data_IF_384594918014
#
_entry.id   IF_384594918014
#
_cell.length_a   1.000
_cell.length_b   1.000
_cell.length_c   1.000
_cell.angle_alpha   90.00
_cell.angle_beta   90.00
_cell.angle_gamma   90.00
#
_symmetry.space_group_name_H-M   'P 1'
#
loop_
_entity.id
_entity.type
_entity.pdbx_description
1 polymer ?
#
# COMPACT_ATOMS: atom_id res chain seq x y z
N UNK A 1 2.02 8.86 23.15
CA UNK A 1 0.86 7.51 23.21
C UNK A 1 1.77 6.98 21.84
N UNK A 2 1.70 5.26 22.10
CA UNK A 2 1.90 4.92 20.84
C UNK A 2 1.16 5.03 19.57
N UNK A 3 1.79 4.70 18.47
CA UNK A 3 0.77 4.61 17.15
C UNK A 3 1.71 3.72 16.19
N UNK A 4 0.76 3.65 15.23
CA UNK A 4 1.42 2.48 14.01
C UNK A 4 2.62 2.83 13.76
N UNK A 5 3.46 3.64 13.28
CA UNK A 5 4.38 4.22 12.82
C UNK A 5 5.52 4.60 14.28
N UNK A 6 5.53 4.13 15.58
CA UNK A 6 6.06 4.91 16.28
C UNK A 6 7.51 3.86 16.35
N UNK A 7 7.42 3.27 16.73
CA UNK A 7 8.90 2.15 16.57
C UNK A 7 9.26 2.12 15.13
N UNK A 8 8.82 2.62 14.07
CA UNK A 8 9.63 2.83 13.04
C UNK A 8 10.08 4.57 13.11
N UNK A 9 9.75 5.38 13.54
CA UNK A 9 10.15 6.63 14.24
C UNK A 9 11.32 6.68 15.19
N UNK A 10 11.45 5.51 15.95
CA UNK A 10 12.76 5.50 16.62
C UNK A 10 13.94 5.24 15.83
N UNK A 11 13.74 4.85 14.82
CA UNK A 11 14.58 4.34 13.85
C UNK A 11 14.95 5.44 12.60
N UNK A 12 13.88 6.07 12.38
CA UNK A 12 14.32 7.04 11.48
C UNK A 12 14.05 8.79 11.81
N UNK A 13 13.14 8.93 12.88
CA UNK A 13 13.37 10.68 13.67
C UNK A 13 11.86 10.95 12.70
N UNK A 14 11.09 11.66 13.78
CA UNK A 14 9.89 12.44 13.63
C UNK A 14 9.93 13.51 12.29
N UNK A 15 11.01 14.12 12.05
CA UNK A 15 11.04 14.18 10.67
C UNK A 15 10.66 13.97 9.61
N UNK A 16 11.75 12.77 9.14
CA UNK A 16 11.44 11.73 8.34
C UNK A 16 9.62 11.07 8.37
N UNK A 17 8.96 10.84 9.21
CA UNK A 17 7.66 10.70 9.33
C UNK A 17 6.86 11.23 9.30
N UNK A 18 6.92 12.42 9.64
CA UNK A 18 5.91 13.63 8.56
C UNK A 18 6.21 14.09 7.40
N UNK A 19 7.39 13.26 6.66
CA UNK A 19 7.92 13.92 4.92
C UNK A 19 7.31 12.94 4.92
N UNK A 20 7.19 11.09 4.82
CA UNK A 20 6.78 10.25 4.44
C UNK A 20 5.03 10.69 4.63
N UNK A 21 4.89 11.29 5.51
CA UNK A 21 3.07 11.64 5.95
C UNK A 21 2.65 12.35 4.73
N UNK A 22 3.47 13.31 4.40
CA UNK A 22 3.07 13.77 3.16
C UNK A 22 3.68 14.42 1.98
N UNK A 23 4.33 12.65 1.93
CA UNK A 23 4.51 12.73 0.13
C UNK A 23 3.37 12.06 -0.38
N UNK A 24 3.04 12.20 -1.68
CA UNK A 24 2.65 11.03 -2.94
C UNK A 24 3.29 10.40 -3.74
N UNK A 25 2.83 8.87 -3.80
CA UNK A 25 3.54 7.86 -4.43
C UNK A 25 2.39 7.44 -5.71
N UNK A 26 2.87 8.18 -6.84
CA UNK A 26 1.96 7.14 -7.62
C UNK A 26 2.76 5.62 -8.35
N UNK A 27 2.01 4.66 -8.16
CA UNK A 27 2.51 3.27 -8.24
C UNK A 27 1.67 2.93 -9.99
N UNK A 28 2.49 2.66 -10.75
CA UNK A 28 1.96 2.20 -12.48
C UNK A 28 2.41 0.86 -12.56
N UNK A 29 1.55 -0.44 -12.41
CA UNK A 29 1.52 -1.91 -12.23
C UNK A 29 1.25 -2.21 -10.93
N UNK A 30 0.05 -2.41 -10.34
CA UNK A 30 -0.02 -3.31 -8.97
C UNK A 30 0.02 -4.68 -8.85
N UNK A 31 1.25 -5.46 -9.85
CA UNK A 31 1.58 -6.93 -10.09
C UNK A 31 2.42 -7.09 -8.88
N UNK A 32 3.56 -8.57 -9.18
CA UNK A 32 4.29 -8.87 -8.21
C UNK A 32 5.37 -7.64 -7.47
N UNK A 33 5.99 -6.58 -8.18
CA UNK A 33 6.76 -5.78 -7.51
C UNK A 33 5.89 -4.79 -7.28
N UNK A 34 4.75 -3.92 -7.67
CA UNK A 34 4.05 -2.75 -7.21
C UNK A 34 3.19 -2.90 -6.11
N UNK A 35 2.91 -4.28 -5.90
CA UNK A 35 1.77 -4.58 -4.93
C UNK A 35 2.47 -4.65 -3.58
N UNK A 36 4.13 -5.22 -3.88
CA UNK A 36 4.87 -5.21 -2.59
C UNK A 36 5.45 -3.82 -2.31
N UNK A 37 5.48 -2.96 -3.74
CA UNK A 37 6.00 -1.37 -3.19
C UNK A 37 5.04 -0.45 -2.47
N UNK A 38 3.71 -1.05 -3.15
CA UNK A 38 2.59 -0.32 -2.33
C UNK A 38 2.44 -1.09 -0.77
N UNK A 39 2.69 -2.15 -0.33
CA UNK A 39 2.39 -2.49 1.37
C UNK A 39 3.82 -2.08 1.76
N UNK A 40 4.83 -1.89 0.86
CA UNK A 40 6.17 -1.43 2.15
C UNK A 40 6.37 -0.10 2.30
N UNK A 41 5.44 0.71 1.36
CA UNK A 41 5.09 2.44 1.42
C UNK A 41 3.98 2.31 2.46
N UNK A 42 3.17 2.03 2.42
CA UNK A 42 2.08 2.12 3.62
C UNK A 42 2.43 1.64 4.83
N UNK A 43 3.57 0.76 5.20
CA UNK A 43 3.71 0.46 6.44
C UNK A 43 5.06 1.51 6.79
N UNK A 44 5.63 2.07 5.94
CA UNK A 44 6.30 2.78 6.35
C UNK A 44 5.50 4.28 6.33
N UNK A 45 4.44 4.28 6.43
CA UNK A 45 4.18 5.63 6.52
C UNK A 45 3.53 7.12 5.59
N UNK A 46 3.71 6.42 4.30
CA UNK A 46 2.99 7.11 2.88
C UNK A 46 1.87 7.66 2.79
N UNK A 47 1.64 8.82 2.95
CA UNK A 47 0.29 9.31 3.55
C UNK A 47 -0.90 9.79 2.11
N UNK A 48 -0.42 9.27 0.79
CA UNK A 48 -0.65 9.33 -0.46
C UNK A 48 0.09 8.47 -1.71
N UNK A 49 -1.36 8.08 -2.45
CA UNK A 49 -0.82 6.93 -3.02
C UNK A 49 -1.56 7.40 -4.30
N UNK A 50 -1.14 6.97 -5.58
CA UNK A 50 -1.64 6.94 -6.83
C UNK A 50 -2.02 5.43 -7.24
N UNK A 51 -2.85 4.37 -7.74
CA UNK A 51 -2.66 3.27 -8.40
C UNK A 51 -3.23 3.33 -9.88
N UNK A 52 -2.19 2.76 -10.37
CA UNK A 52 -2.72 3.02 -11.91
C UNK A 52 -2.46 1.34 -12.56
N UNK A 53 -3.12 0.75 -12.74
CA UNK A 53 -3.43 -0.59 -13.42
C UNK A 53 -4.80 -0.95 -13.85
N UNK A 54 -5.12 -1.42 -14.85
CA UNK A 54 -6.52 -1.91 -15.35
C UNK A 54 -6.61 -3.21 -15.12
N UNK A 55 -6.17 -4.45 -15.07
CA UNK A 55 -6.17 -5.67 -14.60
C UNK A 55 -6.93 -6.02 -13.11
N UNK A 56 -7.20 -7.13 -13.30
CA UNK A 56 -8.59 -7.77 -11.90
C UNK A 56 -7.20 -9.07 -11.85
N UNK A 57 -7.65 -9.09 -10.50
CA UNK A 57 -6.59 -10.69 -9.55
C UNK A 57 -7.23 -11.74 -10.26
N UNK A 58 -6.32 -12.50 -11.16
CA UNK A 58 -6.72 -13.79 -11.30
C UNK A 58 -5.90 -14.57 -10.07
N UNK A 59 -6.27 -15.93 -10.31
CA UNK A 59 -5.47 -17.15 -9.18
C UNK A 59 -4.48 -17.29 -9.60
N UNK A 60 -4.03 -17.22 -10.32
CA UNK A 60 -2.78 -17.20 -10.71
C UNK A 60 -1.32 -16.15 -10.56
N UNK A 61 -2.01 -15.12 -9.84
CA UNK A 61 -1.59 -13.83 -9.00
C UNK A 61 -1.28 -14.40 -7.26
N UNK A 62 -1.72 -15.27 -6.87
CA UNK A 62 -1.79 -15.49 -5.47
C UNK A 62 -0.24 -16.32 -5.05
N UNK A 63 0.46 -16.89 -6.12
CA UNK A 63 2.01 -17.03 -5.50
C UNK A 63 2.85 -15.62 -5.52
N UNK A 64 2.48 -14.88 -5.62
CA UNK A 64 3.33 -13.47 -5.87
C UNK A 64 2.84 -12.24 -5.42
N UNK A 65 1.75 -11.93 -5.84
CA UNK A 65 0.85 -10.74 -5.29
C UNK A 65 0.21 -10.74 -4.26
N UNK A 66 0.91 -9.77 -3.24
CA UNK A 66 0.42 -9.28 -1.89
C UNK A 66 -1.06 -9.40 -1.86
N UNK A 67 -1.75 -8.47 -2.67
CA UNK A 67 -3.13 -8.16 -2.61
C UNK A 67 -4.04 -9.55 -2.86
N UNK A 68 -3.39 -10.60 -4.00
CA UNK A 68 -4.41 -11.63 -4.32
C UNK A 68 -4.17 -12.67 -3.35
N UNK A 69 -5.51 -12.86 -3.07
CA UNK A 69 -6.40 -14.35 -2.26
C UNK A 69 -7.47 -14.46 -2.91
N UNK A 70 -7.97 -15.79 -2.82
CA UNK A 70 -8.90 -16.44 -2.95
C UNK A 70 -11.00 -15.02 -2.76
N UNK A 71 -10.72 -14.38 -1.68
CA UNK A 71 -11.47 -13.85 -1.51
C UNK A 71 -11.59 -12.73 -2.59
N UNK A 72 -10.10 -12.53 -3.45
CA UNK A 72 -9.73 -10.36 -4.36
C UNK A 72 -9.91 -11.45 -5.67
N UNK A 73 -9.69 -12.60 -6.36
CA UNK A 73 -10.36 -13.08 -7.47
C UNK A 73 -11.02 -12.36 -8.38
N UNK A 74 -11.02 -11.79 -9.17
CA UNK A 74 -11.83 -11.32 -10.30
C UNK A 74 -12.13 -9.87 -9.63
N UNK A 75 -11.81 -9.32 -8.48
CA UNK A 75 -11.79 -7.76 -8.28
C UNK A 75 -10.81 -6.72 -9.25
N UNK A 76 -10.65 -5.65 -9.36
CA UNK A 76 -9.66 -4.49 -9.49
C UNK A 76 -8.49 -4.64 -8.81
N UNK A 77 -7.33 -4.74 -9.50
CA UNK A 77 -6.33 -4.53 -8.56
C UNK A 77 -5.93 -3.48 -7.81
N UNK A 78 -6.32 -2.38 -8.51
CA UNK A 78 -6.09 -0.84 -7.50
C UNK A 78 -7.28 -0.96 -6.39
N UNK A 79 -8.38 -1.58 -6.70
CA UNK A 79 -9.74 -1.22 -5.69
C UNK A 79 -8.82 -2.31 -4.44
N UNK A 80 -8.25 -3.79 -4.93
CA UNK A 80 -8.46 -4.85 -3.36
C UNK A 80 -6.89 -4.02 -3.16
N UNK A 81 -6.00 -3.25 -3.78
CA UNK A 81 -4.90 -2.69 -2.96
C UNK A 81 -5.15 -1.73 -2.26
N UNK A 82 -5.88 -0.84 -2.93
CA UNK A 82 -6.66 0.70 -1.83
C UNK A 82 -6.90 0.42 -0.69
N UNK A 83 -7.81 -0.90 -0.93
CA UNK A 83 -8.10 -1.94 0.94
C UNK A 83 -7.43 -2.42 1.53
N UNK A 84 -6.50 -2.86 1.44
CA UNK A 84 -5.34 -3.13 1.87
C UNK A 84 -4.39 -2.06 2.45
N UNK A 85 -4.31 -0.91 1.56
CA UNK A 85 -3.44 0.20 2.32
C UNK A 85 -4.31 0.96 3.17
N UNK A 86 -5.67 0.91 3.06
CA UNK A 86 -6.14 1.87 3.91
C UNK A 86 -6.26 0.53 5.62
N UNK A 87 -6.44 -0.78 5.33
CA UNK A 87 -6.32 -1.08 6.74
C UNK A 87 -5.37 -1.63 7.31
N UNK A 88 -3.87 -0.80 6.64
CA UNK A 88 -2.66 -0.32 7.28
C UNK A 88 -2.62 0.80 7.80
N UNK A 89 -2.97 1.91 7.11
CA UNK A 89 -2.99 3.43 7.26
C UNK A 89 -4.66 3.95 7.05
N UNK A 90 -5.18 3.91 7.73
CA UNK A 90 -6.36 4.43 7.71
C UNK A 90 -6.88 5.79 6.96
N UNK A 91 -5.55 6.84 7.60
CA UNK A 91 -5.47 8.15 7.31
C UNK A 91 -5.04 8.34 5.61
N UNK A 92 -4.62 6.93 4.91
CA UNK A 92 -4.59 7.83 4.01
C UNK A 92 -4.69 7.81 2.76
N UNK A 93 -4.67 8.98 1.60
CA UNK A 93 -5.51 9.16 0.66
C UNK A 93 -5.32 8.00 -0.53
N UNK A 94 -5.78 7.44 -0.45
CA UNK A 94 -5.78 6.41 -2.07
C UNK A 94 -6.69 6.90 -3.40
N UNK A 95 -5.94 7.26 -4.85
CA UNK A 95 -6.76 7.51 -5.88
C UNK A 95 -6.41 6.25 -7.02
#
# INVERSE_FOLDING_TARGET
MLDAFSRFELLVGRKAIEKLKCSKVAIFGVGGVGSFVAEGLARGGVGRFILVDDDLVCITNLNRQIHATIKTIGRPKVEVMKERILDINPDADVE
#
